data_IF_794071405314
#
_entry.id   IF_794071405314
#
_cell.length_a   1.000
_cell.length_b   1.000
_cell.length_c   1.000
_cell.angle_alpha   90.00
_cell.angle_beta   90.00
_cell.angle_gamma   90.00
#
_symmetry.space_group_name_H-M   'P 1'
#
loop_
_entity.id
_entity.type
_entity.pdbx_description
1 polymer ?
#
# COMPACT_ATOMS: atom_id res chain seq x y z
N UNK A 1 -6.12 8.39 13.44
CA UNK A 1 -6.36 8.84 12.02
C UNK A 1 -6.11 7.22 11.91
N UNK A 2 -7.27 6.23 11.32
CA UNK A 2 -6.76 4.49 10.57
C UNK A 2 -5.56 4.74 9.50
N UNK A 3 -4.85 3.73 9.84
CA UNK A 3 -3.94 3.21 8.55
C UNK A 3 -4.34 2.93 7.87
N UNK A 4 -5.52 2.02 7.54
CA UNK A 4 -5.95 1.53 6.58
C UNK A 4 -6.97 2.63 5.47
N UNK A 5 -7.37 3.52 6.40
CA UNK A 5 -7.79 4.75 5.57
C UNK A 5 -6.77 5.68 4.66
N UNK A 6 -5.75 5.87 5.61
CA UNK A 6 -4.44 6.38 4.84
C UNK A 6 -3.77 5.94 3.83
N UNK A 7 -3.75 4.34 4.20
CA UNK A 7 -2.94 3.84 3.12
C UNK A 7 -3.49 3.38 1.58
N UNK A 8 -5.33 3.14 1.86
CA UNK A 8 -6.13 3.53 0.61
C UNK A 8 -6.18 4.80 -0.05
N UNK A 9 -6.09 6.34 0.58
CA UNK A 9 -5.69 7.33 0.27
C UNK A 9 -4.39 7.58 -0.39
N UNK A 10 -3.51 7.09 -0.11
CA UNK A 10 -2.16 7.03 -0.86
C UNK A 10 -2.04 6.03 -2.19
N UNK A 11 -2.88 4.81 -2.13
CA UNK A 11 -2.89 4.09 -3.00
C UNK A 11 -3.96 4.33 -4.29
N UNK A 12 -4.84 5.75 -3.89
CA UNK A 12 -5.58 6.65 -4.93
C UNK A 12 -5.04 7.42 -5.37
N UNK A 13 -3.90 7.94 -4.39
CA UNK A 13 -3.44 9.51 -5.46
C UNK A 13 -2.04 8.79 -6.25
N UNK A 14 -1.82 7.29 -5.42
CA UNK A 14 -0.15 7.42 -6.89
C UNK A 14 -0.83 6.65 -7.71
N UNK A 15 -1.78 5.77 -7.65
CA UNK A 15 -2.58 5.15 -9.21
C UNK A 15 -3.12 5.86 -10.01
N UNK A 16 -3.72 6.67 -9.38
CA UNK A 16 -5.03 7.70 -9.87
C UNK A 16 -6.59 6.80 -10.03
N UNK A 17 -6.87 5.98 -9.12
CA UNK A 17 -8.12 4.97 -9.17
C UNK A 17 -8.73 5.54 -8.56
N UNK A 18 -10.10 5.05 -8.49
CA UNK A 18 -11.31 5.45 -7.86
C UNK A 18 -11.16 4.65 -6.40
N UNK A 19 -11.76 5.72 -5.30
CA UNK A 19 -11.73 4.57 -3.86
C UNK A 19 -12.40 3.11 -4.48
N UNK A 20 -13.63 3.10 -4.79
CA UNK A 20 -14.63 2.29 -5.16
C UNK A 20 -13.94 1.22 -5.86
N UNK A 21 -12.29 1.15 -6.53
CA UNK A 21 -11.69 0.41 -7.28
C UNK A 21 -10.64 -0.45 -6.10
N UNK A 22 -10.48 0.25 -4.70
CA UNK A 22 -9.33 0.07 -3.85
C UNK A 22 -9.71 -1.18 -2.95
N UNK A 23 -10.32 -1.81 -3.30
CA UNK A 23 -10.65 -3.38 -2.26
C UNK A 23 -9.54 -3.93 -1.44
N UNK A 24 -10.07 -4.64 -0.45
CA UNK A 24 -9.07 -5.38 -0.10
C UNK A 24 -7.98 -6.55 -0.74
N UNK A 25 -8.59 -6.76 -1.42
CA UNK A 25 -8.22 -8.61 -2.64
C UNK A 25 -7.63 -7.98 -3.64
N UNK A 26 -7.98 -7.11 -4.12
CA UNK A 26 -7.58 -6.17 -5.21
C UNK A 26 -5.66 -6.03 -5.58
N UNK A 27 -5.52 -6.89 -6.37
CA UNK A 27 -3.74 -6.57 -6.24
C UNK A 27 -3.48 -5.36 -7.27
N UNK A 28 -2.39 -4.71 -6.93
CA UNK A 28 -1.90 -3.82 -7.72
C UNK A 28 -1.37 -3.88 -9.22
N UNK A 29 -1.17 -4.80 -9.42
CA UNK A 29 -0.62 -4.96 -11.24
C UNK A 29 -2.14 -5.18 -11.72
N UNK A 30 -2.91 -6.06 -11.50
CA UNK A 30 -4.01 -6.93 -12.06
C UNK A 30 -4.79 -5.91 -12.03
N UNK A 31 -5.31 -5.12 -10.71
CA UNK A 31 -6.40 -4.95 -10.72
C UNK A 31 -6.38 -3.44 -10.97
N UNK A 32 -5.25 -2.77 -10.17
CA UNK A 32 -5.04 -1.51 -10.38
C UNK A 32 -4.44 -1.16 -11.21
N UNK A 33 -3.58 -1.67 -12.36
CA UNK A 33 -3.03 -1.52 -13.25
C UNK A 33 -1.26 -1.14 -13.08
N UNK A 34 -1.11 -1.19 -11.93
CA UNK A 34 0.57 -1.07 -11.66
C UNK A 34 1.63 -1.75 -12.49
N UNK A 35 2.60 -0.93 -13.08
CA UNK A 35 3.65 -2.02 -13.64
C UNK A 35 4.71 -1.88 -12.30
N UNK A 36 5.55 -3.18 -12.23
CA UNK A 36 6.39 -2.74 -11.74
C UNK A 36 7.10 -1.44 -10.98
N UNK A 37 7.44 -0.60 -11.83
CA UNK A 37 7.67 0.66 -11.10
C UNK A 37 7.03 1.75 -10.76
N UNK A 38 5.33 0.73 -10.84
CA UNK A 38 4.23 1.78 -10.04
C UNK A 38 4.39 1.43 -8.85
N UNK A 39 4.58 -0.23 -8.83
CA UNK A 39 4.69 -0.93 -7.08
C UNK A 39 5.65 -0.21 -6.17
N UNK A 40 6.78 0.46 -7.16
CA UNK A 40 7.79 0.19 -6.12
C UNK A 40 7.56 1.99 -5.84
N UNK A 41 6.81 2.89 -6.47
CA UNK A 41 6.74 3.92 -6.00
C UNK A 41 5.52 3.94 -5.04
N UNK A 42 4.81 3.07 -4.85
CA UNK A 42 3.84 2.71 -3.70
C UNK A 42 4.84 2.56 -2.43
N UNK A 43 5.43 1.68 -2.72
CA UNK A 43 6.91 1.23 -1.49
C UNK A 43 7.33 2.65 -1.00
N UNK A 44 7.99 3.23 -1.70
CA UNK A 44 8.26 4.37 -1.18
C UNK A 44 7.48 5.30 -0.98
N UNK A 45 6.30 5.63 -1.17
CA UNK A 45 5.43 6.73 -0.78
C UNK A 45 5.04 6.44 0.60
N UNK A 46 5.07 5.02 0.76
CA UNK A 46 4.64 4.24 2.02
C UNK A 46 5.90 4.91 2.90
N UNK A 47 6.70 4.85 2.59
CA UNK A 47 7.85 4.87 3.17
C UNK A 47 8.09 6.63 3.51
N UNK A 48 7.50 7.28 3.02
CA UNK A 48 7.42 8.66 3.30
C UNK A 48 6.73 9.40 3.91
N UNK A 49 5.74 8.14 4.10
CA UNK A 49 4.48 8.98 4.68
C UNK A 49 4.23 7.83 6.21
N UNK A 50 5.28 7.29 6.31
CA UNK A 50 4.91 6.57 7.87
C UNK A 50 6.46 6.52 8.29
N UNK A 51 7.43 7.11 7.74
CA UNK A 51 8.57 6.87 8.28
C UNK A 51 9.50 5.87 8.43
N UNK A 52 9.47 5.19 7.17
CA UNK A 52 9.85 3.41 7.81
C UNK A 52 10.61 3.10 6.58
N UNK A 53 11.41 1.88 6.99
CA UNK A 53 11.74 1.06 5.57
C UNK A 53 11.39 0.17 5.37
N UNK A 54 11.31 -0.35 3.86
CA UNK A 54 10.47 -1.62 4.00
C UNK A 54 11.59 -2.55 2.98
N UNK A 55 11.60 -3.77 3.68
CA UNK A 55 13.32 -3.98 3.08
C UNK A 55 12.37 -5.03 1.87
N UNK A 56 13.13 -5.10 0.71
CA UNK A 56 13.18 -5.71 -0.56
C UNK A 56 12.18 -7.00 -0.46
N UNK A 57 12.78 -7.89 0.25
CA UNK A 57 11.87 -9.21 0.78
C UNK A 57 10.42 -8.89 1.37
N UNK A 58 10.16 -7.98 1.91
CA UNK A 58 9.15 -7.52 2.68
C UNK A 58 8.14 -6.99 1.41
N UNK A 59 8.92 -6.61 0.43
CA UNK A 59 8.09 -5.12 -0.42
C UNK A 59 7.58 -6.43 -1.29
N UNK A 60 7.94 -7.52 -1.47
CA UNK A 60 7.60 -8.46 -2.42
C UNK A 60 6.67 -9.24 -1.92
N UNK A 61 6.35 -9.08 -0.54
CA UNK A 61 4.90 -9.90 -0.22
C UNK A 61 3.66 -8.49 -0.32
N UNK A 62 3.78 -7.47 -0.70
CA UNK A 62 2.55 -6.43 -0.90
C UNK A 62 2.14 -6.38 -2.33
N UNK A 63 1.36 -7.26 -2.16
CA UNK A 63 1.02 -7.50 -3.56
C UNK A 63 -0.88 -7.22 -3.64
N UNK A 64 -1.56 -6.87 -2.55
CA UNK A 64 -2.91 -6.42 -2.75
C UNK A 64 -3.25 -5.61 -1.52
N UNK A 65 -4.23 -5.01 -1.85
CA UNK A 65 -4.32 -3.43 -0.86
C UNK A 65 -4.33 -4.13 0.38
N UNK A 66 -4.83 -5.05 0.94
CA UNK A 66 -5.24 -6.05 2.16
C UNK A 66 -3.79 -6.16 2.74
N UNK A 67 -2.90 -6.29 2.19
CA UNK A 67 -1.50 -7.47 1.96
C UNK A 67 -0.73 -5.81 2.73
N UNK A 68 -0.53 -4.74 1.79
CA UNK A 68 -0.07 -3.44 1.93
C UNK A 68 -0.70 -3.05 3.55
N UNK A 69 -2.16 -2.98 3.75
CA UNK A 69 -2.41 -2.70 5.51
C UNK A 69 -1.82 -3.57 6.39
N UNK A 70 -1.93 -4.76 6.13
CA UNK A 70 -1.46 -5.59 7.33
C UNK A 70 -0.10 -5.31 7.50
N UNK A 71 0.69 -5.52 6.77
CA UNK A 71 1.99 -5.39 6.63
C UNK A 71 2.24 -3.46 7.34
N UNK A 72 1.88 -2.33 7.30
CA UNK A 72 1.99 -1.59 7.87
C UNK A 72 1.56 -1.38 9.18
N UNK A 73 0.12 -2.16 9.52
CA UNK A 73 -0.30 -1.97 10.34
C UNK A 73 0.45 -2.61 11.76
N UNK A 74 1.24 -4.20 11.14
CA UNK A 74 2.23 -4.86 12.01
C UNK A 74 3.12 -4.19 12.18
N UNK A 75 3.77 -3.15 11.47
CA UNK A 75 4.98 -2.25 11.52
C UNK A 75 4.97 -1.29 12.45
N UNK A 76 3.67 -0.50 12.57
CA UNK A 76 3.60 0.90 13.01
C UNK A 76 2.52 0.71 14.18
N UNK A 77 2.14 -0.46 15.00
CA UNK A 77 1.59 -0.78 15.74
C UNK A 77 0.21 0.35 15.94
N UNK A 78 -0.31 -0.26 14.98
CA UNK A 78 -1.68 1.12 14.35
C UNK A 78 -2.85 0.32 15.77
N UNK A 79 -2.75 -1.04 16.42
CA UNK A 79 -3.14 -1.48 17.49
C UNK A 79 -2.88 -0.74 19.05
N UNK A 80 -2.06 -0.10 18.88
CA UNK A 80 -1.59 0.65 20.68
C UNK A 80 -2.27 1.49 20.97
#
# INVERSE_FOLDING_TARGET
MDIAQRIKQIIIEQFNVDEQEVKPHATFTDDLGADSLGVVELIMALEGEFGIQIPYEAAEKIITVQSAIDYMANIVGENA
#
